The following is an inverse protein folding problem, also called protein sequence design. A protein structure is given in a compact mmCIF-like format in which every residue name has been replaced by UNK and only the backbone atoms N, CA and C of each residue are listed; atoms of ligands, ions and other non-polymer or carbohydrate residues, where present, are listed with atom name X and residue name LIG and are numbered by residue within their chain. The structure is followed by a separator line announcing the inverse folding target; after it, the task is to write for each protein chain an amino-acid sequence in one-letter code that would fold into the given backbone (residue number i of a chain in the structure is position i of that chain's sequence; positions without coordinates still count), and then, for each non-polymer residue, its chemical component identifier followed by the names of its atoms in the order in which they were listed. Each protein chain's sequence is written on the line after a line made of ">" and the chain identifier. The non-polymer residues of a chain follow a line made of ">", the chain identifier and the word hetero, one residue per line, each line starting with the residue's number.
data_IF_578840710916
#
_entry.id   IF_578840710916
#
_cell.length_a   1.000
_cell.length_b   1.000
_cell.length_c   1.000
_cell.angle_alpha   90.00
_cell.angle_beta   90.00
_cell.angle_gamma   90.00
#
_symmetry.space_group_name_H-M   'P 1'
#
loop_
_entity.id
_entity.type
_entity.pdbx_description
1 polymer ?
#
# COMPACT_ATOMS: atom_id res chain seq x y z
N UNK A 1 11.61 11.27 -6.24
CA UNK A 1 10.87 11.02 -5.48
C UNK A 1 9.96 10.40 -6.46
N UNK A 2 9.95 9.19 -7.03
CA UNK A 2 9.26 8.22 -7.33
C UNK A 2 7.66 7.79 -6.76
N UNK A 3 7.13 7.65 -7.94
CA UNK A 3 5.49 7.34 -7.54
C UNK A 3 5.01 5.61 -7.72
N UNK A 4 5.09 5.16 -7.04
CA UNK A 4 4.64 3.49 -6.81
C UNK A 4 3.27 3.87 -6.88
N UNK A 5 2.47 2.82 -7.80
CA UNK A 5 0.83 2.32 -7.93
C UNK A 5 0.79 1.54 -7.71
N UNK A 6 0.15 1.00 -7.13
CA UNK A 6 -0.46 -0.72 -6.34
C UNK A 6 -2.10 -1.05 -6.13
N UNK A 7 -2.70 -2.08 -7.01
CA UNK A 7 -4.29 -1.64 -6.57
C UNK A 7 -4.07 -3.56 -5.60
N UNK A 8 -4.72 -3.31 -4.31
CA UNK A 8 -4.86 -4.54 -3.70
C UNK A 8 -6.33 -4.91 -3.45
N UNK A 9 -6.36 -6.13 -3.66
CA UNK A 9 -7.84 -7.05 -4.30
C UNK A 9 -7.76 -7.96 -2.46
N UNK A 10 -9.47 -7.68 -1.58
CA UNK A 10 -8.98 -8.17 -0.80
C UNK A 10 -10.46 -9.38 -0.37
N UNK A 11 -10.19 -10.30 0.27
CA UNK A 11 -11.53 -11.40 -0.24
C UNK A 11 -12.56 -11.77 1.25
N UNK A 12 -12.18 -10.59 2.36
CA UNK A 12 -13.27 -10.49 3.13
C UNK A 12 -13.90 -9.11 3.70
N UNK A 13 -14.63 -9.01 4.90
CA UNK A 13 -15.09 -7.73 5.69
C UNK A 13 -14.17 -7.06 5.11
N UNK A 14 -15.26 -5.52 4.59
CA UNK A 14 -13.62 -4.34 4.46
C UNK A 14 -13.28 -4.06 5.95
N UNK A 15 -14.65 -3.80 6.86
CA UNK A 15 -13.52 -3.45 8.19
C UNK A 15 -12.54 -3.91 8.75
N UNK A 16 -12.49 -5.36 8.86
CA UNK A 16 -11.40 -6.45 9.30
C UNK A 16 -10.12 -6.46 8.65
N UNK A 17 -10.51 -6.27 7.36
CA UNK A 17 -9.00 -5.63 6.31
C UNK A 17 -8.40 -4.57 5.93
N UNK A 18 -9.34 -3.51 6.50
CA UNK A 18 -8.65 -1.86 6.43
C UNK A 18 -8.29 -2.14 7.94
N UNK A 19 -8.22 -2.57 9.05
CA UNK A 19 -7.16 -2.75 10.35
C UNK A 19 -6.36 -3.58 9.86
N UNK A 20 -6.76 -4.58 9.18
CA UNK A 20 -4.86 -5.40 9.09
C UNK A 20 -4.11 -4.76 7.97
N UNK A 21 -4.31 -4.27 7.25
CA UNK A 21 -3.75 -2.84 6.25
C UNK A 21 -3.36 -2.31 7.03
N UNK A 22 -4.05 -1.05 7.22
CA UNK A 22 -3.63 -0.31 7.93
C UNK A 22 -2.46 -0.23 8.91
N UNK A 23 -2.82 -1.46 9.94
CA UNK A 23 -1.78 -2.16 11.21
C UNK A 23 -0.20 -2.56 10.15
N UNK A 24 -0.36 -3.15 9.23
CA UNK A 24 0.69 -3.55 8.18
C UNK A 24 1.91 -2.22 8.10
N UNK A 25 0.26 -1.34 7.03
CA UNK A 25 1.26 -0.35 6.26
C UNK A 25 2.46 0.91 7.59
N UNK A 26 1.75 0.78 9.08
CA UNK A 26 1.90 1.50 10.05
C UNK A 26 3.25 1.15 10.43
N UNK A 27 3.54 -0.26 10.20
CA UNK A 27 5.03 -0.80 10.79
C UNK A 27 6.37 -0.32 9.36
N UNK A 28 6.04 0.20 8.09
CA UNK A 28 6.94 0.66 7.11
C UNK A 28 6.77 1.64 6.64
N UNK A 29 5.74 2.23 6.74
CA UNK A 29 5.85 3.53 6.28
C UNK A 29 4.53 4.25 6.90
N UNK A 30 3.94 5.73 6.47
CA UNK A 30 3.37 6.85 6.85
C UNK A 30 1.89 6.60 6.19
N UNK A 31 0.53 6.40 6.74
CA UNK A 31 -0.40 6.84 5.88
C UNK A 31 -0.56 8.22 5.79
N UNK A 32 -0.36 9.48 4.42
CA UNK A 32 -0.12 10.38 4.44
C UNK A 32 -2.13 10.85 3.88
N UNK A 33 -2.85 10.33 3.62
CA UNK A 33 -3.72 10.48 3.14
C UNK A 33 -4.69 8.75 2.92
N UNK A 34 -5.83 9.07 3.25
CA UNK A 34 -6.85 8.14 3.17
C UNK A 34 -8.41 8.60 2.43
N UNK A 35 -8.61 8.15 1.26
CA UNK A 35 -9.69 8.26 0.84
C UNK A 35 -10.70 7.24 0.95
N UNK A 36 -12.09 7.53 1.08
CA UNK A 36 -12.61 6.00 0.45
C UNK A 36 -13.53 6.67 -1.08
N UNK A 37 -13.46 5.57 -1.66
CA UNK A 37 -14.09 6.16 -3.34
C UNK A 37 -15.62 5.80 -3.24
N UNK A 38 -15.93 4.60 -2.55
CA UNK A 38 -17.13 3.86 -2.53
C UNK A 38 -17.12 2.93 -1.35
N UNK A 39 -18.14 2.56 -1.17
CA UNK A 39 -18.57 1.34 0.19
C UNK A 39 -17.32 0.36 0.36
N UNK A 40 -16.87 -0.27 -0.68
CA UNK A 40 -15.65 -1.16 -1.22
C UNK A 40 -14.25 -1.06 -1.69
N UNK A 41 -14.18 0.51 -1.69
CA UNK A 41 -13.12 1.26 -2.57
C UNK A 41 -12.21 1.94 -1.87
N UNK A 42 -10.50 1.87 -1.44
CA UNK A 42 -10.60 2.56 -0.30
C UNK A 42 -9.11 3.20 -1.50
N UNK A 43 -8.86 4.42 -1.39
CA UNK A 43 -7.39 4.88 -1.74
C UNK A 43 -6.47 5.71 -0.75
N UNK A 44 -5.24 4.87 -0.48
CA UNK A 44 -4.26 5.28 0.39
C UNK A 44 -2.72 5.87 -0.26
N UNK A 45 -2.74 7.06 -0.02
CA UNK A 45 -1.18 7.45 -0.24
C UNK A 45 -0.18 7.35 1.24
N UNK A 46 0.81 6.69 0.60
CA UNK A 46 1.77 6.33 1.66
C UNK A 46 3.24 6.45 1.18
N UNK A 47 3.73 7.06 2.44
CA UNK A 47 4.85 8.00 2.63
C UNK A 47 6.20 6.67 2.77
N UNK A 48 7.06 5.96 2.33
CA UNK A 48 7.71 5.10 3.21
C UNK A 48 9.04 4.66 2.49
N UNK A 49 10.18 4.54 2.92
CA UNK A 49 11.52 4.55 2.54
C UNK A 49 11.59 3.54 1.62
N UNK A 50 12.43 3.83 0.13
CA UNK A 50 13.02 3.10 -0.42
C UNK A 50 13.51 1.44 -0.09
N UNK A 51 13.62 1.41 0.76
CA UNK A 51 14.36 -0.17 1.79
C UNK A 51 13.16 -0.89 2.24
N UNK A 52 12.40 0.04 2.13
CA UNK A 52 11.27 -0.85 2.86
C UNK A 52 9.78 -1.23 2.09
N UNK A 53 9.53 -0.69 0.97
CA UNK A 53 8.62 -0.92 0.04
C UNK A 53 8.91 -2.38 -0.66
N UNK A 54 9.99 -3.14 -0.61
CA UNK A 54 9.97 -4.66 -0.55
C UNK A 54 9.62 -5.53 0.43
N UNK A 55 9.88 -5.21 1.52
CA UNK A 55 9.46 -5.51 3.14
C UNK A 55 7.86 -5.02 3.23
N UNK A 56 7.15 -4.14 2.66
CA UNK A 56 5.38 -3.63 2.89
C UNK A 56 5.07 -4.54 1.65
N UNK A 57 5.24 -4.77 0.27
CA UNK A 57 5.20 -5.27 -0.63
C UNK A 57 5.06 -7.06 -0.12
N UNK A 58 5.72 -7.88 0.61
CA UNK A 58 5.41 -8.94 0.75
C UNK A 58 4.49 -9.65 2.36
N UNK A 59 4.71 -8.65 2.77
CA UNK A 59 3.49 -8.23 4.39
C UNK A 59 2.52 -8.00 3.77
N UNK A 60 2.14 -7.63 3.07
CA UNK A 60 0.51 -6.84 2.27
C UNK A 60 -0.02 -8.19 1.31
N UNK A 61 0.72 -9.05 0.61
CA UNK A 61 0.67 -10.04 -0.31
C UNK A 61 0.28 -11.22 0.14
N UNK A 62 0.37 -11.06 1.72
CA UNK A 62 0.25 -12.05 2.70
C UNK A 62 -1.84 -11.81 3.44
N UNK A 63 -1.77 -10.94 3.02
CA UNK A 63 -2.91 -10.44 3.32
C UNK A 63 -4.10 -10.28 2.18
N UNK A 64 -3.70 -9.31 1.13
CA UNK A 64 -4.33 -8.76 0.12
C UNK A 64 -3.94 -9.32 -1.34
N UNK A 65 -4.29 -9.89 -2.22
CA UNK A 65 -3.93 -9.77 -3.57
C UNK A 65 -3.24 -8.61 -4.16
N UNK A 66 -2.26 -8.19 -4.39
CA UNK A 66 -1.70 -7.36 -4.46
C UNK A 66 -0.72 -7.18 -5.81
N UNK A 67 -1.50 -5.83 -7.06
CA UNK A 67 -1.15 -6.28 -8.38
C UNK A 67 -0.40 -5.11 -8.57
N UNK A 68 0.65 -4.75 -9.76
CA UNK A 68 1.12 -3.74 -9.92
C UNK A 68 2.63 -3.31 -9.76
N UNK A 69 3.52 -3.76 -10.61
CA UNK A 69 4.64 -4.04 -10.31
C UNK A 69 5.64 -3.64 -11.30
N UNK A 70 6.08 -2.50 -10.58
CA UNK A 70 7.00 -1.27 -10.59
C UNK A 70 8.56 -1.54 -9.34
N UNK A 71 9.44 -2.39 -9.92
CA UNK A 71 10.18 -3.20 -8.95
C UNK A 71 11.11 -2.13 -8.79
N UNK A 72 11.32 -1.36 -10.03
CA UNK A 72 12.77 -0.80 -10.49
C UNK A 72 13.30 0.65 -9.00
N UNK A 73 13.96 0.22 -8.60
CA UNK A 73 14.33 0.60 -7.02
C UNK A 73 15.14 1.87 -7.94
N UNK A 74 14.95 3.17 -8.43
CA UNK A 74 15.72 4.16 -8.45
C UNK A 74 17.23 4.21 -8.15
N UNK A 75 18.59 4.18 -8.33
CA UNK A 75 19.56 4.77 -6.93
C UNK A 75 19.24 6.26 -6.08
N UNK A 76 19.51 6.49 -5.05
CA UNK A 76 19.74 7.87 -4.95
C UNK A 76 18.49 8.60 -4.18
N UNK A 77 17.35 7.67 -4.45
CA UNK A 77 15.98 8.48 -3.84
C UNK A 77 15.97 8.11 -2.40
N UNK A 78 15.55 9.69 -1.61
CA UNK A 78 15.24 9.19 0.03
C UNK A 78 13.54 9.16 0.08
N UNK A 79 12.89 9.18 -0.58
CA UNK A 79 11.31 8.63 -0.09
C UNK A 79 10.93 8.33 -1.57
N UNK A 80 9.89 7.22 -0.99
CA UNK A 80 8.59 6.90 -2.35
C UNK A 80 7.52 6.98 -1.69
N UNK A 81 6.51 7.63 -2.57
CA UNK A 81 5.50 7.52 -2.78
C UNK A 81 4.54 6.44 -2.94
N UNK A 82 3.68 6.44 -2.07
CA UNK A 82 2.85 4.83 -2.91
C UNK A 82 1.42 5.32 -3.10
N UNK A 83 0.83 4.95 -3.57
CA UNK A 83 -0.58 5.38 -3.96
C UNK A 83 -0.90 3.61 -3.77
N UNK A 84 -2.31 3.70 -3.48
CA UNK A 84 -2.54 2.23 -2.81
C UNK A 84 -4.09 2.19 -3.40
N UNK A 85 -4.46 1.29 -4.16
CA UNK A 85 -5.94 1.39 -4.45
C UNK A 85 -6.35 -0.27 -3.92
N UNK A 86 -7.42 0.02 -3.22
CA UNK A 86 -7.90 -1.41 -2.36
C UNK A 86 -9.13 -1.36 -2.93
N UNK A 87 -9.48 -2.27 -3.33
CA UNK A 87 -11.19 -2.96 -3.40
C UNK A 87 -11.64 -3.99 -2.52
N UNK A 88 -12.11 -4.71 -1.69
CA UNK A 88 -12.97 -5.13 -0.89
C UNK A 88 -14.09 -6.14 -1.46
#
# INVERSE_FOLDING_TARGET
>A
MKKLYWTAFAQMNVYSNLLAITGIIDRFGCITLANCFSDVTIIMVIEIEPSQVGPLYQALSEQVLVTGHDFKRPPGEKEVTLLLHITV
#
